data_IF_615698025244
#
_entry.id   IF_615698025244
#
_cell.length_a   1.000
_cell.length_b   1.000
_cell.length_c   1.000
_cell.angle_alpha   90.00
_cell.angle_beta   90.00
_cell.angle_gamma   90.00
#
_symmetry.space_group_name_H-M   'P 1'
#
loop_
_entity.id
_entity.type
_entity.pdbx_description
1 polymer ?
#
# COMPACT_ATOMS: atom_id res chain seq x y z
N UNK A 1 -23.56 27.09 -16.99
CA UNK A 1 -22.33 26.59 -16.77
C UNK A 1 -21.00 27.40 -17.40
N UNK A 2 -19.92 27.42 -16.22
CA UNK A 2 -18.90 28.39 -16.97
C UNK A 2 -17.89 27.61 -17.59
N UNK A 3 -17.88 27.49 -18.64
CA UNK A 3 -16.78 26.99 -19.87
C UNK A 3 -15.69 27.25 -19.40
N UNK A 4 -15.19 25.87 -19.00
CA UNK A 4 -13.63 26.12 -18.49
C UNK A 4 -12.58 26.38 -19.89
N UNK A 5 -11.87 27.43 -19.92
CA UNK A 5 -10.85 27.31 -20.46
C UNK A 5 -10.14 26.94 -21.46
N UNK A 6 -10.16 26.36 -22.71
CA UNK A 6 -9.70 25.02 -23.49
C UNK A 6 -8.07 24.93 -22.92
N UNK A 7 -6.96 25.97 -22.75
CA UNK A 7 -6.05 25.65 -22.26
C UNK A 7 -5.90 25.54 -21.18
N UNK A 8 -6.67 25.32 -20.16
CA UNK A 8 -6.62 24.78 -18.93
C UNK A 8 -6.52 23.35 -18.54
N UNK A 9 -7.71 22.63 -19.19
CA UNK A 9 -8.00 21.61 -19.23
C UNK A 9 -6.33 20.94 -20.08
N UNK A 10 -6.02 21.33 -20.94
CA UNK A 10 -5.02 20.89 -21.61
C UNK A 10 -3.93 20.67 -20.59
N UNK A 11 -3.37 21.20 -20.23
CA UNK A 11 -2.19 21.82 -19.10
C UNK A 11 -2.90 20.86 -17.82
N UNK A 12 -4.09 20.25 -17.35
CA UNK A 12 -4.13 19.06 -16.45
C UNK A 12 -3.91 17.86 -16.70
N UNK A 13 -4.50 18.05 -18.17
CA UNK A 13 -4.18 16.45 -18.80
C UNK A 13 -2.79 16.16 -18.90
N UNK A 14 -1.91 17.01 -19.57
CA UNK A 14 -0.45 16.96 -19.17
C UNK A 14 0.11 16.62 -18.25
N UNK A 15 -0.19 17.49 -17.04
CA UNK A 15 0.35 16.67 -15.36
C UNK A 15 -0.39 15.24 -15.24
N UNK A 16 -1.60 14.95 -15.26
CA UNK A 16 -2.17 13.96 -14.76
C UNK A 16 -0.97 12.99 -15.79
N UNK A 17 -0.43 12.94 -16.87
CA UNK A 17 -0.05 12.22 -17.97
C UNK A 17 1.21 12.26 -17.43
N UNK A 18 1.88 13.41 -16.84
CA UNK A 18 3.31 13.36 -16.25
C UNK A 18 3.53 12.41 -15.17
N UNK A 19 1.79 12.73 -14.17
CA UNK A 19 2.26 11.92 -12.62
C UNK A 19 1.86 10.69 -13.14
N UNK A 20 1.03 9.79 -14.14
CA UNK A 20 1.01 8.71 -14.35
C UNK A 20 1.94 7.81 -14.65
N UNK A 21 3.04 8.88 -15.52
CA UNK A 21 4.48 8.22 -16.76
C UNK A 21 5.23 8.27 -15.07
N UNK A 22 5.54 9.24 -14.09
CA UNK A 22 6.35 9.10 -13.10
C UNK A 22 6.24 8.25 -11.94
N UNK A 23 4.87 7.72 -12.04
CA UNK A 23 4.52 6.61 -11.25
C UNK A 23 4.30 5.11 -11.62
N UNK A 24 4.26 5.26 -13.21
CA UNK A 24 4.46 3.90 -13.88
C UNK A 24 5.79 3.53 -14.07
N UNK A 25 6.65 4.53 -14.20
CA UNK A 25 8.05 3.87 -14.19
C UNK A 25 8.18 2.68 -15.38
N UNK A 26 7.72 2.92 -16.39
CA UNK A 26 8.08 1.63 -17.24
C UNK A 26 9.18 1.76 -18.08
N UNK A 27 10.31 2.10 -17.69
CA UNK A 27 11.51 2.00 -18.06
C UNK A 27 12.25 0.99 -17.45
N UNK A 28 13.34 0.62 -18.43
CA UNK A 28 14.59 -0.31 -18.18
C UNK A 28 15.22 -0.34 -16.69
N UNK A 29 14.75 0.63 -16.06
CA UNK A 29 15.55 0.95 -14.02
C UNK A 29 14.28 0.39 -13.03
N UNK A 30 13.28 0.05 -14.16
CA UNK A 30 12.35 -0.73 -13.08
C UNK A 30 12.38 -2.56 -12.74
N UNK A 31 12.55 -2.97 -11.94
CA UNK A 31 12.79 -4.06 -11.64
C UNK A 31 11.58 -4.81 -12.01
N UNK A 32 10.62 -4.29 -12.26
CA UNK A 32 9.34 -4.67 -13.22
C UNK A 32 9.60 -4.70 -14.51
N UNK A 33 10.23 -4.17 -14.99
CA UNK A 33 10.41 -4.49 -16.63
C UNK A 33 11.75 -4.98 -16.90
N UNK A 34 13.01 -4.67 -15.79
CA UNK A 34 14.18 -5.52 -16.18
C UNK A 34 14.74 -5.82 -15.15
N UNK A 35 14.17 -7.19 -14.79
CA UNK A 35 14.78 -7.94 -13.28
C UNK A 35 15.93 -8.26 -13.71
N UNK A 36 16.94 -7.96 -12.26
CA UNK A 36 18.32 -8.48 -12.67
C UNK A 36 18.55 -9.38 -11.61
N UNK A 37 18.77 -11.16 -11.68
CA UNK A 37 18.82 -11.63 -10.93
C UNK A 37 20.18 -11.92 -10.24
N UNK A 38 20.89 -11.24 -10.65
CA UNK A 38 22.15 -10.95 -10.19
C UNK A 38 22.25 -9.75 -8.87
N UNK A 39 20.86 -8.95 -8.27
CA UNK A 39 20.67 -8.50 -7.53
C UNK A 39 21.14 -8.68 -6.43
N UNK A 40 21.38 -7.86 -5.18
CA UNK A 40 21.59 -8.75 -3.57
C UNK A 40 20.00 -8.10 -2.84
N UNK A 41 19.36 -7.90 -4.05
CA UNK A 41 17.77 -7.59 -3.66
C UNK A 41 16.72 -8.40 -4.05
N UNK A 42 17.69 -9.58 -4.13
CA UNK A 42 16.58 -10.83 -4.83
C UNK A 42 17.28 -12.16 -4.06
N UNK A 43 16.45 -13.59 -4.05
CA UNK A 43 16.90 -14.53 -3.28
C UNK A 43 16.19 -15.23 -4.32
N UNK A 44 16.75 -16.34 -4.92
CA UNK A 44 16.09 -17.51 -5.92
C UNK A 44 15.67 -18.51 -5.22
N UNK A 45 14.40 -18.86 -4.90
CA UNK A 45 14.12 -20.62 -4.68
C UNK A 45 13.90 -21.38 -5.52
N UNK A 46 15.07 -22.34 -5.05
CA UNK A 46 14.99 -23.57 -5.69
C UNK A 46 13.60 -24.62 -5.45
N UNK A 47 12.87 -24.58 -6.48
CA UNK A 47 11.83 -25.75 -6.23
C UNK A 47 11.82 -26.06 -7.85
N UNK A 48 11.23 -27.61 -7.74
CA UNK A 48 10.55 -28.39 -9.07
C UNK A 48 9.18 -28.34 -8.79
N UNK A 49 8.17 -27.55 -8.19
CA UNK A 49 6.88 -27.70 -7.81
C UNK A 49 6.34 -26.68 -7.63
N UNK A 50 6.56 -25.38 -7.82
CA UNK A 50 5.86 -23.87 -8.03
C UNK A 50 4.69 -23.86 -7.31
N UNK A 51 3.98 -24.61 -7.93
CA UNK A 51 2.55 -24.88 -8.14
C UNK A 51 1.84 -25.20 -6.58
N UNK A 52 2.63 -25.85 -6.22
CA UNK A 52 2.65 -26.97 -5.27
C UNK A 52 3.09 -25.28 -3.73
N UNK A 53 4.51 -25.30 -4.05
CA UNK A 53 4.80 -23.51 -3.22
C UNK A 53 3.11 -22.89 -3.38
N UNK A 54 3.00 -22.45 -4.40
CA UNK A 54 1.57 -21.23 -4.61
C UNK A 54 0.84 -21.92 -3.56
N UNK A 55 0.09 -23.05 -3.55
CA UNK A 55 -0.80 -23.97 -3.23
C UNK A 55 -0.92 -23.54 -1.54
N UNK A 56 0.38 -23.89 -0.84
CA UNK A 56 0.75 -23.97 0.25
C UNK A 56 0.78 -22.80 0.63
N UNK A 57 1.35 -21.66 0.41
CA UNK A 57 1.17 -20.23 0.51
C UNK A 57 -0.27 -19.46 0.77
N UNK A 58 -0.93 -19.43 -0.56
CA UNK A 58 -2.12 -19.28 -0.69
C UNK A 58 -3.41 -19.54 0.05
N UNK A 59 -3.34 -20.85 -1.29
CA UNK A 59 -4.92 -21.25 -0.10
C UNK A 59 -4.77 -22.06 1.28
N UNK A 60 -3.28 -22.57 1.92
CA UNK A 60 -2.76 -23.51 3.01
C UNK A 60 -2.53 -22.58 3.95
N UNK A 61 -2.18 -20.95 3.66
CA UNK A 61 -1.69 -19.79 4.62
C UNK A 61 -0.22 -20.45 4.94
N UNK A 62 0.19 -21.44 4.91
CA UNK A 62 1.26 -21.84 5.64
C UNK A 62 2.28 -20.75 6.10
N UNK A 63 3.05 -21.20 7.26
CA UNK A 63 3.82 -20.53 7.24
C UNK A 63 5.55 -21.35 7.09
N UNK A 64 6.31 -20.13 6.32
CA UNK A 64 7.12 -21.44 5.20
C UNK A 64 8.78 -20.85 6.06
N UNK A 65 9.64 -21.70 6.18
CA UNK A 65 10.83 -21.77 6.59
C UNK A 65 12.48 -21.60 5.92
N UNK A 66 12.79 -20.96 5.82
CA UNK A 66 14.08 -21.27 5.01
C UNK A 66 15.16 -21.91 5.55
N UNK A 67 15.67 -22.92 4.71
CA UNK A 67 16.69 -23.31 5.00
C UNK A 67 18.14 -22.96 5.09
N UNK A 68 19.09 -22.77 6.48
CA UNK A 68 19.77 -22.40 5.87
C UNK A 68 21.10 -23.55 6.46
N UNK A 69 21.79 -23.85 5.22
CA UNK A 69 22.73 -24.76 5.26
C UNK A 69 24.00 -23.97 5.57
N UNK A 70 24.77 -24.47 6.58
CA UNK A 70 26.21 -23.79 7.23
C UNK A 70 25.69 -22.56 7.35
N UNK A 71 25.81 -22.10 8.72
CA UNK A 71 26.35 -21.16 9.28
C UNK A 71 27.07 -20.97 10.23
N UNK A 72 28.09 -20.79 10.46
CA UNK A 72 29.39 -20.47 11.21
C UNK A 72 28.67 -20.00 12.94
N UNK A 73 27.27 -20.06 12.62
CA UNK A 73 26.70 -19.10 13.73
C UNK A 73 26.19 -20.54 14.76
N UNK A 74 26.00 -21.95 13.87
CA UNK A 74 25.40 -22.95 14.40
C UNK A 74 26.62 -23.46 15.39
N UNK A 75 27.62 -23.71 15.30
CA UNK A 75 28.83 -24.10 16.09
C UNK A 75 28.81 -23.91 17.51
N UNK A 76 28.26 -22.55 17.46
CA UNK A 76 28.32 -22.22 19.14
C UNK A 76 27.15 -22.52 20.39
N UNK A 77 26.52 -23.91 19.47
CA UNK A 77 25.41 -24.08 20.60
C UNK A 77 25.21 -25.60 20.54
N UNK A 78 26.10 -26.12 19.99
CA UNK A 78 25.47 -27.98 19.63
C UNK A 78 26.83 -28.98 20.10
N UNK A 79 27.25 -28.66 21.27
CA UNK A 79 28.29 -30.01 21.64
C UNK A 79 27.08 -31.08 21.38
N UNK A 80 27.38 -31.63 20.66
CA UNK A 80 26.45 -33.10 19.90
C UNK A 80 26.30 -33.64 18.17
N UNK A 81 27.00 -34.58 18.35
CA UNK A 81 26.86 -35.20 17.64
C UNK A 81 26.15 -35.17 15.73
N UNK A 82 27.03 -35.06 14.90
CA UNK A 82 26.26 -34.84 13.09
C UNK A 82 25.11 -35.78 13.38
N UNK A 83 24.08 -35.44 13.61
CA UNK A 83 22.48 -35.99 13.26
C UNK A 83 22.32 -35.70 11.72
N UNK A 84 22.72 -37.25 11.09
CA UNK A 84 22.13 -37.53 9.00
C UNK A 84 21.14 -36.96 8.76
N UNK A 85 21.43 -35.62 8.06
CA UNK A 85 20.16 -34.88 7.15
C UNK A 85 18.71 -35.57 7.00
N UNK A 86 17.36 -35.31 7.14
CA UNK A 86 16.21 -35.61 7.01
C UNK A 86 16.49 -35.56 5.62
N UNK A 87 16.38 -37.00 4.91
CA UNK A 87 15.99 -36.73 3.34
C UNK A 87 14.92 -36.53 2.90
N UNK A 88 13.82 -36.51 3.55
CA UNK A 88 12.21 -35.96 3.10
C UNK A 88 12.52 -34.55 2.96
N UNK A 89 12.10 -33.97 1.48
CA UNK A 89 11.98 -33.01 1.36
C UNK A 89 11.00 -32.13 2.24
N UNK A 90 10.96 -31.77 2.96
CA UNK A 90 9.78 -30.94 4.08
C UNK A 90 9.34 -29.37 2.60
N UNK A 91 7.76 -30.26 2.33
CA UNK A 91 7.22 -28.84 1.31
C UNK A 91 7.71 -27.45 2.01
N UNK A 92 7.53 -27.30 3.06
CA UNK A 92 7.52 -26.31 4.18
C UNK A 92 9.37 -25.35 4.37
N UNK A 93 9.95 -26.11 3.58
CA UNK A 93 11.38 -25.59 3.90
C UNK A 93 11.57 -24.80 2.17
N UNK A 94 12.02 -23.42 2.10
CA UNK A 94 12.28 -23.35 1.33
C UNK A 94 14.06 -22.89 0.98
N UNK A 95 14.56 -23.79 0.04
CA UNK A 95 15.88 -23.58 -0.06
C UNK A 95 16.37 -22.79 -1.56
N UNK A 96 17.32 -22.37 -1.32
CA UNK A 96 17.77 -21.18 -1.92
C UNK A 96 19.07 -21.25 -3.08
N UNK A 97 19.20 -20.79 -4.04
CA UNK A 97 20.32 -20.87 -4.90
C UNK A 97 21.58 -20.01 -4.25
N UNK A 98 21.45 -19.54 -3.46
CA UNK A 98 22.30 -18.11 -2.28
C UNK A 98 22.19 -19.37 -1.05
N UNK A 99 23.06 -19.65 -0.55
CA UNK A 99 23.50 -20.27 0.36
C UNK A 99 24.07 -19.61 1.88
N UNK A 100 23.87 -20.40 2.95
CA UNK A 100 25.37 -19.67 3.80
C UNK A 100 25.13 -18.12 3.88
N UNK A 101 26.23 -17.51 4.25
CA UNK A 101 26.49 -16.47 4.60
C UNK A 101 25.64 -15.44 3.66
N UNK A 102 25.77 -15.81 2.78
CA UNK A 102 25.34 -14.89 1.24
C UNK A 102 23.85 -14.98 1.56
N UNK A 103 22.66 -15.61 1.89
CA UNK A 103 21.52 -16.35 1.95
C UNK A 103 20.93 -15.01 3.07
N UNK A 104 22.03 -15.55 4.41
CA UNK A 104 21.41 -14.68 5.28
C UNK A 104 21.72 -13.04 5.12
N UNK A 105 22.89 -12.49 4.35
CA UNK A 105 23.06 -11.00 4.10
C UNK A 105 21.98 -10.77 3.03
N UNK A 106 21.51 -11.67 2.64
CA UNK A 106 20.11 -11.21 1.52
C UNK A 106 18.95 -11.28 2.27
N UNK A 107 18.68 -12.44 2.84
CA UNK A 107 17.26 -12.49 3.65
C UNK A 107 17.13 -10.75 4.85
N UNK A 108 18.06 -10.70 5.69
CA UNK A 108 18.54 -9.71 6.84
C UNK A 108 18.19 -8.68 5.68
N UNK A 109 18.71 -8.65 4.53
CA UNK A 109 18.88 -7.10 3.69
C UNK A 109 17.18 -6.66 2.98
N UNK A 110 16.82 -7.61 2.44
CA UNK A 110 15.23 -7.66 1.93
C UNK A 110 14.26 -7.42 3.30
N UNK A 111 14.36 -8.04 4.37
CA UNK A 111 13.52 -8.12 5.83
C UNK A 111 13.92 -6.64 5.70
N UNK A 112 15.01 -5.87 6.26
CA UNK A 112 15.01 -4.49 6.69
C UNK A 112 14.63 -3.36 5.39
N UNK A 113 15.18 -3.63 4.36
CA UNK A 113 14.15 -2.76 3.09
C UNK A 113 12.79 -2.78 3.25
N UNK A 114 12.14 -3.99 3.13
CA UNK A 114 10.52 -4.43 2.98
C UNK A 114 10.33 -3.58 4.71
N UNK A 115 10.94 -3.67 5.70
CA UNK A 115 10.68 -3.20 6.96
C UNK A 115 10.41 -1.13 6.64
N UNK A 116 11.51 -0.91 6.41
CA UNK A 116 11.67 0.00 5.91
C UNK A 116 10.42 0.77 5.25
N UNK A 117 10.44 0.41 4.24
CA UNK A 117 9.41 0.61 3.18
C UNK A 117 7.70 0.53 3.56
N UNK A 118 7.30 -0.03 4.31
CA UNK A 118 6.56 -0.11 5.15
C UNK A 118 6.23 0.95 6.44
N UNK A 119 7.43 0.96 6.80
CA UNK A 119 7.37 2.34 8.67
C UNK A 119 7.28 3.60 7.89
N UNK A 120 8.09 4.17 6.48
CA UNK A 120 8.27 5.07 6.02
C UNK A 120 6.97 5.80 5.02
N UNK A 121 6.34 4.78 4.35
CA UNK A 121 5.79 4.91 2.69
C UNK A 121 4.17 4.14 3.35
N UNK A 122 4.12 3.27 4.62
CA UNK A 122 2.82 2.48 4.58
C UNK A 122 2.58 1.13 3.64
N UNK A 123 3.52 1.32 2.63
CA UNK A 123 3.60 0.38 1.53
C UNK A 123 4.74 -1.35 1.72
N UNK A 124 3.70 -2.31 1.74
CA UNK A 124 4.60 -3.79 1.51
C UNK A 124 5.33 -3.24 -0.13
N UNK A 125 6.53 -3.88 0.02
CA UNK A 125 7.27 -4.39 -0.89
C UNK A 125 8.00 -4.88 -1.27
N UNK A 126 7.86 -6.46 -0.16
CA UNK A 126 8.11 -7.56 -0.43
C UNK A 126 7.19 -8.75 -1.34
N UNK A 127 7.83 -9.29 -2.05
CA UNK A 127 6.72 -10.04 -3.15
C UNK A 127 7.39 -11.80 -3.23
N UNK A 128 7.26 -12.67 -2.88
CA UNK A 128 7.19 -13.61 -3.84
C UNK A 128 6.61 -13.15 -5.58
N UNK A 129 7.55 -13.38 -6.34
CA UNK A 129 7.78 -13.55 -8.15
C UNK A 129 7.30 -15.04 -8.14
N UNK A 130 6.48 -15.52 -8.91
CA UNK A 130 5.96 -16.58 -9.56
C UNK A 130 5.83 -16.48 -10.92
N UNK A 131 7.31 -17.04 -11.67
CA UNK A 131 7.60 -16.95 -13.15
C UNK A 131 8.25 -15.77 -13.62
N UNK A 132 8.89 -15.83 -14.69
CA UNK A 132 9.69 -14.77 -15.25
C UNK A 132 9.28 -14.89 -16.83
N UNK A 133 9.42 -13.89 -17.56
CA UNK A 133 8.89 -13.56 -19.00
C UNK A 133 10.05 -12.95 -19.42
N UNK A 134 10.70 -13.86 -20.45
CA UNK A 134 11.88 -13.67 -21.09
C UNK A 134 11.52 -12.98 -22.32
N UNK A 135 11.91 -11.02 -23.02
CA UNK A 135 11.00 -10.60 -24.05
C UNK A 135 11.78 -9.85 -24.81
N UNK A 136 11.33 -9.47 -26.02
CA UNK A 136 12.13 -8.17 -26.45
C UNK A 136 11.43 -7.02 -26.61
N UNK A 137 11.62 -5.90 -26.51
CA UNK A 137 10.79 -4.61 -26.53
C UNK A 137 11.25 -4.02 -28.36
N UNK A 138 10.09 -3.40 -28.58
CA UNK A 138 9.95 -2.87 -29.94
C UNK A 138 11.08 -1.86 -29.75
N UNK A 139 11.41 -1.01 -29.11
CA UNK A 139 12.21 -0.05 -29.29
C UNK A 139 13.55 -0.32 -28.89
N UNK A 140 13.94 -1.87 -28.84
CA UNK A 140 15.40 -2.25 -28.65
C UNK A 140 14.90 -3.89 -28.42
N UNK A 141 14.98 -4.19 -29.96
CA UNK A 141 14.57 -5.57 -30.44
C UNK A 141 15.96 -6.56 -29.83
N UNK A 142 16.81 -6.17 -29.66
CA UNK A 142 18.36 -6.44 -29.56
C UNK A 142 18.96 -6.96 -27.94
N UNK A 143 17.76 -5.84 -27.12
CA UNK A 143 18.55 -6.27 -25.71
C UNK A 143 17.28 -7.00 -24.86
N UNK A 144 17.32 -8.51 -24.18
CA UNK A 144 16.60 -8.78 -23.63
C UNK A 144 16.94 -8.57 -22.55
N UNK A 145 14.83 -8.94 -22.11
CA UNK A 145 14.67 -7.88 -21.18
C UNK A 145 13.75 -9.18 -20.24
N UNK A 146 14.20 -9.36 -18.64
CA UNK A 146 13.73 -10.12 -18.37
C UNK A 146 12.70 -9.60 -17.28
N UNK A 147 10.98 -9.88 -17.28
CA UNK A 147 10.52 -9.13 -16.00
C UNK A 147 9.48 -10.94 -15.03
N UNK A 148 9.40 -10.41 -14.04
CA UNK A 148 8.30 -11.20 -13.38
C UNK A 148 7.09 -10.84 -13.94
N UNK A 149 6.30 -12.39 -13.86
CA UNK A 149 4.90 -12.72 -14.23
C UNK A 149 4.05 -12.51 -12.77
N UNK A 150 4.07 -13.24 -11.89
CA UNK A 150 2.92 -12.93 -10.43
C UNK A 150 3.83 -12.68 -9.65
N UNK A 151 2.92 -11.56 -8.66
CA UNK A 151 3.28 -10.95 -7.50
C UNK A 151 2.53 -11.36 -6.41
N UNK A 152 3.13 -12.18 -5.97
CA UNK A 152 2.30 -12.55 -3.91
C UNK A 152 3.07 -12.02 -3.06
N UNK A 153 2.04 -11.09 -2.44
CA UNK A 153 2.40 -9.91 -1.29
C UNK A 153 3.25 -11.29 -0.03
N UNK A 154 4.30 -11.30 0.59
CA UNK A 154 4.44 -11.46 1.76
C UNK A 154 5.34 -10.91 2.76
N UNK A 155 5.45 -11.35 3.73
CA UNK A 155 6.21 -10.89 5.18
C UNK A 155 7.42 -11.68 5.48
N UNK A 156 8.26 -11.21 5.86
CA UNK A 156 9.61 -12.05 6.16
C UNK A 156 10.37 -11.78 7.54
N UNK A 157 9.60 -12.41 8.46
CA UNK A 157 9.71 -12.55 9.48
C UNK A 157 11.41 -13.44 10.37
N UNK A 158 11.83 -12.96 11.47
CA UNK A 158 12.66 -13.84 12.01
C UNK A 158 12.26 -14.25 13.71
N UNK A 159 12.72 -15.31 13.74
CA UNK A 159 12.46 -15.49 14.93
C UNK A 159 13.87 -15.24 15.93
N UNK A 160 12.65 -14.90 16.76
CA UNK A 160 13.81 -14.60 18.92
C UNK A 160 14.88 -15.28 18.79
N UNK A 161 16.03 -15.12 19.03
CA UNK A 161 17.25 -15.97 19.06
C UNK A 161 18.04 -16.68 18.11
N UNK A 162 17.09 -17.46 17.28
CA UNK A 162 17.98 -18.03 15.81
C UNK A 162 17.69 -17.13 14.57
N UNK A 163 18.74 -17.68 13.69
CA UNK A 163 18.34 -17.20 12.53
C UNK A 163 17.67 -17.91 11.48
N UNK A 164 16.86 -18.31 12.38
CA UNK A 164 15.26 -18.67 11.54
C UNK A 164 14.30 -17.85 10.81
N UNK A 165 14.97 -17.52 9.43
CA UNK A 165 13.72 -16.27 8.95
C UNK A 165 12.60 -17.55 8.23
N UNK A 166 11.45 -16.94 8.31
CA UNK A 166 10.32 -17.23 8.00
C UNK A 166 9.50 -16.25 6.71
N UNK A 167 8.60 -17.05 6.24
CA UNK A 167 7.72 -16.29 5.32
C UNK A 167 6.22 -16.56 5.78
N UNK A 168 5.59 -15.67 5.10
CA UNK A 168 4.11 -15.64 5.23
C UNK A 168 3.50 -15.10 4.08
N UNK A 169 2.04 -15.85 3.80
CA UNK A 169 1.33 -14.61 2.89
C UNK A 169 1.01 -13.31 3.78
N UNK A 170 1.27 -12.18 3.12
CA UNK A 170 0.31 -11.01 3.42
C UNK A 170 -1.61 -10.96 3.32
N UNK A 171 -2.26 -10.46 3.72
CA UNK A 171 -4.07 -10.29 3.62
C UNK A 171 -4.10 -9.60 1.89
N UNK A 172 -3.24 -9.42 1.14
CA UNK A 172 -3.13 -8.17 -0.03
C UNK A 172 -3.24 -9.10 -1.16
N UNK A 173 -3.81 -8.60 -2.09
CA UNK A 173 -4.66 -9.10 -3.32
C UNK A 173 -3.32 -9.84 -4.26
N UNK A 174 -2.89 -11.13 -4.89
CA UNK A 174 -2.08 -11.44 -5.88
C UNK A 174 -2.60 -10.79 -6.95
N UNK A 175 -1.35 -9.87 -7.49
CA UNK A 175 -1.27 -9.38 -8.63
C UNK A 175 -0.09 -10.02 -9.93
N UNK A 176 -1.04 -9.89 -11.15
CA UNK A 176 0.34 -10.30 -12.38
C UNK A 176 0.91 -8.60 -12.61
N UNK A 177 2.01 -8.64 -12.94
CA UNK A 177 3.19 -7.61 -12.74
C UNK A 177 2.31 -6.82 -13.76
N UNK A 178 1.96 -5.36 -12.97
CA UNK A 178 0.85 -4.28 -13.69
C UNK A 178 1.96 -3.32 -14.24
N UNK A 179 3.24 -2.87 -14.28
CA UNK A 179 4.13 -2.45 -15.20
C UNK A 179 4.77 -3.24 -16.56
N UNK A 180 4.74 -4.31 -16.18
CA UNK A 180 4.49 -5.64 -17.63
C UNK A 180 3.17 -5.49 -18.27
N UNK A 181 2.30 -5.70 -17.13
CA UNK A 181 1.01 -5.73 -18.05
C UNK A 181 0.41 -4.03 -18.84
N UNK A 182 0.98 -3.05 -18.32
CA UNK A 182 0.63 -2.06 -18.79
C UNK A 182 2.10 -1.85 -20.42
N UNK A 183 2.80 -1.79 -19.84
CA UNK A 183 4.07 -1.99 -21.01
C UNK A 183 3.38 -3.06 -22.11
N UNK A 184 3.21 -4.05 -22.12
CA UNK A 184 2.67 -5.07 -23.15
C UNK A 184 0.85 -4.67 -23.85
N UNK A 185 0.33 -3.46 -22.80
CA UNK A 185 -0.99 -3.25 -23.56
C UNK A 185 -0.47 -1.84 -24.51
N UNK A 186 0.51 -0.83 -24.08
CA UNK A 186 1.21 -0.01 -24.98
C UNK A 186 1.77 0.23 -26.56
N UNK A 187 2.38 -1.29 -26.00
CA UNK A 187 3.47 -1.31 -27.06
C UNK A 187 2.77 -2.65 -28.24
N UNK A 188 1.81 -3.60 -27.67
CA UNK A 188 1.88 -4.31 -27.86
C UNK A 188 0.16 -5.13 -27.81
N UNK A 189 -0.42 -4.44 -27.42
CA UNK A 189 -2.14 -4.54 -27.73
C UNK A 189 -2.12 -5.65 -26.53
N UNK A 190 -1.35 -6.32 -26.00
CA UNK A 190 -1.73 -6.95 -25.22
C UNK A 190 -2.38 -7.00 -23.70
N UNK A 191 -3.22 -7.32 -23.38
CA UNK A 191 -4.11 -6.88 -21.82
C UNK A 191 -4.27 -8.07 -21.22
N UNK A 192 -2.94 -8.31 -19.80
CA UNK A 192 -3.23 -8.73 -18.61
C UNK A 192 -4.17 -8.93 -17.68
N UNK A 193 -4.59 -10.03 -17.32
CA UNK A 193 -5.94 -9.77 -16.49
C UNK A 193 -5.41 -9.49 -15.01
N UNK A 194 -6.85 -8.85 -14.42
CA UNK A 194 -6.16 -7.67 -13.02
C UNK A 194 -7.17 -7.91 -12.05
N UNK A 195 -7.27 -7.27 -10.95
CA UNK A 195 -8.21 -6.95 -9.84
C UNK A 195 -8.48 -8.68 -9.93
N UNK A 196 -10.07 -9.06 -9.29
CA UNK A 196 -10.82 -10.05 -9.25
C UNK A 196 -10.59 -11.12 -9.98
N UNK A 197 -10.47 -10.86 -11.56
CA UNK A 197 -9.70 -11.89 -12.27
C UNK A 197 -8.96 -12.60 -12.36
N UNK A 198 -7.91 -12.53 -10.92
CA UNK A 198 -6.65 -13.10 -10.39
C UNK A 198 -7.18 -13.71 -9.27
N UNK A 199 -7.98 -13.27 -8.42
CA UNK A 199 -8.07 -13.91 -7.77
C UNK A 199 -8.85 -15.58 -7.06
N UNK A 200 -8.47 -16.28 -6.61
CA UNK A 200 -9.01 -17.43 -6.72
C UNK A 200 -9.00 -18.36 -7.91
N UNK A 201 -8.19 -18.06 -8.86
CA UNK A 201 -7.54 -18.98 -9.74
C UNK A 201 -6.16 -19.62 -9.64
N UNK A 202 -6.28 -21.22 -9.66
CA UNK A 202 -5.11 -21.89 -9.49
C UNK A 202 -4.24 -21.40 -10.86
N UNK A 203 -2.85 -21.93 -9.75
CA UNK A 203 -1.80 -21.48 -10.55
C UNK A 203 -1.37 -22.19 -12.01
N UNK A 204 -2.15 -22.96 -12.08
CA UNK A 204 -1.87 -23.87 -13.74
C UNK A 204 -2.65 -23.05 -14.39
N UNK A 205 -4.03 -22.42 -14.02
CA UNK A 205 -4.83 -22.11 -14.68
C UNK A 205 -4.38 -20.54 -15.19
N UNK A 206 -3.43 -19.90 -14.28
CA UNK A 206 -3.19 -18.47 -14.73
C UNK A 206 -1.91 -18.49 -15.63
N UNK A 207 -0.72 -19.34 -15.25
CA UNK A 207 -0.32 -19.63 -16.56
C UNK A 207 -0.23 -19.79 -17.80
N UNK A 208 -1.75 -21.27 -17.84
CA UNK A 208 -2.18 -21.13 -19.24
C UNK A 208 -2.61 -20.13 -19.77
N UNK A 209 -3.52 -19.36 -18.90
CA UNK A 209 -3.82 -17.99 -19.34
C UNK A 209 -2.68 -16.80 -20.18
N UNK A 210 -1.40 -16.54 -19.21
CA UNK A 210 -0.25 -15.92 -19.27
C UNK A 210 0.35 -16.61 -20.87
N UNK A 211 0.13 -17.58 -20.74
CA UNK A 211 0.88 -18.79 -22.37
C UNK A 211 0.04 -18.29 -23.75
N UNK A 212 -1.67 -18.44 -22.87
CA UNK A 212 -2.46 -18.09 -24.34
C UNK A 212 -2.34 -16.91 -24.71
N UNK A 213 -2.55 -15.80 -24.28
CA UNK A 213 -1.82 -14.43 -24.48
C UNK A 213 -0.45 -14.29 -24.93
N UNK A 214 0.84 -14.97 -25.19
CA UNK A 214 1.90 -14.44 -25.34
C UNK A 214 2.04 -15.26 -26.68
N UNK A 215 0.85 -16.27 -26.88
CA UNK A 215 1.13 -17.74 -27.92
C UNK A 215 1.56 -16.41 -29.27
N UNK A 216 1.65 -15.49 -29.97
CA UNK A 216 2.10 -15.32 -30.96
C UNK A 216 3.56 -14.47 -30.83
N UNK A 217 3.89 -14.08 -30.17
CA UNK A 217 5.23 -14.09 -29.63
C UNK A 217 6.51 -15.09 -29.47
N UNK A 218 6.76 -15.51 -30.63
CA UNK A 218 7.45 -16.70 -30.76
C UNK A 218 9.27 -17.00 -30.42
N UNK A 219 9.59 -15.40 -30.12
CA UNK A 219 10.87 -15.04 -29.43
C UNK A 219 10.95 -14.91 -27.35
N UNK A 220 9.40 -15.46 -27.03
CA UNK A 220 9.47 -14.90 -25.93
C UNK A 220 9.38 -16.61 -24.88
N UNK A 221 9.64 -16.17 -23.93
CA UNK A 221 9.82 -17.27 -23.17
C UNK A 221 9.57 -17.52 -21.72
N UNK A 222 8.68 -18.28 -21.24
CA UNK A 222 7.72 -18.17 -19.88
C UNK A 222 8.98 -19.27 -19.03
N UNK A 223 9.56 -18.78 -18.23
CA UNK A 223 9.68 -19.77 -17.51
C UNK A 223 9.40 -19.72 -16.05
N UNK A 224 8.88 -21.27 -15.10
CA UNK A 224 8.32 -21.04 -13.52
C UNK A 224 9.32 -20.91 -12.79
N UNK A 225 10.44 -20.04 -12.55
CA UNK A 225 11.07 -19.88 -11.81
C UNK A 225 10.33 -19.29 -10.53
N UNK A 226 11.00 -19.24 -9.05
CA UNK A 226 10.53 -18.18 -7.85
C UNK A 226 11.33 -17.55 -7.58
N UNK A 227 11.71 -16.39 -6.91
CA UNK A 227 12.07 -15.22 -6.36
C UNK A 227 11.62 -14.72 -5.55
N UNK A 228 11.84 -14.19 -4.17
CA UNK A 228 12.10 -13.51 -3.59
C UNK A 228 12.75 -12.33 -3.55
N UNK A 229 11.69 -11.05 -3.87
CA UNK A 229 12.35 -9.59 -4.11
C UNK A 229 11.66 -8.23 -3.77
N UNK A 230 12.18 -7.42 -3.75
CA UNK A 230 11.33 -5.92 -3.18
C UNK A 230 10.67 -5.16 -4.87
N UNK A 231 9.66 -5.36 -4.61
CA UNK A 231 9.12 -4.64 -5.63
C UNK A 231 8.52 -3.13 -5.34
N UNK A 232 8.18 -2.04 -6.12
CA UNK A 232 7.61 -0.64 -5.92
C UNK A 232 6.12 -0.74 -5.85
N UNK A 233 5.29 -1.17 -5.84
CA UNK A 233 4.15 -1.66 -6.02
C UNK A 233 3.10 -0.66 -5.93
N UNK A 234 3.28 0.35 -4.96
CA UNK A 234 2.91 1.21 -4.70
C UNK A 234 1.86 1.86 -5.74
N UNK A 235 3.02 2.36 -6.59
CA UNK A 235 2.80 2.99 -7.86
C UNK A 235 1.50 2.62 -8.67
N UNK A 236 1.70 1.41 -8.94
CA UNK A 236 0.70 0.71 -9.81
C UNK A 236 -0.74 0.83 -9.30
N UNK A 237 -0.88 0.72 -8.44
CA UNK A 237 -2.47 1.22 -7.56
C UNK A 237 -2.90 2.45 -7.72
N UNK A 238 -1.80 2.94 -7.74
CA UNK A 238 -1.96 4.68 -7.48
C UNK A 238 -2.13 5.16 -8.84
N UNK A 239 -1.13 4.73 -10.23
CA UNK A 239 -2.00 4.64 -11.63
C UNK A 239 -3.12 4.46 -11.69
N UNK A 240 -3.30 2.96 -11.35
CA UNK A 240 -4.76 2.68 -11.78
C UNK A 240 -5.40 3.90 -11.05
N UNK A 241 -5.81 3.75 -9.96
CA UNK A 241 -6.46 5.16 -9.12
C UNK A 241 -6.99 6.04 -10.01
N UNK A 242 -5.85 6.80 -10.91
CA UNK A 242 -5.65 7.98 -11.29
C UNK A 242 -6.49 7.65 -12.83
N UNK A 243 -5.99 6.41 -13.18
CA UNK A 243 -6.87 6.22 -14.60
C UNK A 243 -8.46 5.52 -13.86
N UNK A 244 -9.06 5.23 -13.29
CA UNK A 244 -10.62 4.73 -13.06
C UNK A 244 -11.11 5.93 -12.68
N UNK A 245 -10.71 7.41 -11.86
CA UNK A 245 -11.08 8.29 -11.19
C UNK A 245 -11.05 9.27 -12.25
N UNK A 246 -10.32 8.88 -13.58
CA UNK A 246 -10.29 10.43 -14.20
C UNK A 246 -11.37 11.33 -14.37
N UNK A 247 -12.06 10.68 -15.05
CA UNK A 247 -13.44 11.84 -15.18
C UNK A 247 -13.56 12.71 -13.82
N UNK A 248 -13.34 12.28 -12.58
CA UNK A 248 -13.32 13.25 -11.28
C UNK A 248 -12.51 13.88 -11.12
N UNK A 249 -11.24 13.82 -11.06
CA UNK A 249 -10.53 14.20 -10.99
C UNK A 249 -10.60 15.55 -12.10
N UNK A 250 -10.94 15.08 -13.68
CA UNK A 250 -11.32 16.20 -14.09
C UNK A 250 -12.48 17.42 -13.84
N UNK A 251 -13.16 16.93 -13.16
CA UNK A 251 -14.02 17.79 -12.46
C UNK A 251 -14.00 18.37 -10.94
N UNK A 252 -12.96 17.73 -10.30
CA UNK A 252 -12.69 18.45 -8.79
C UNK A 252 -11.85 20.09 -8.73
N UNK A 253 -12.78 20.76 -8.34
CA UNK A 253 -12.40 22.31 -8.54
C UNK A 253 -10.73 22.46 -8.12
N UNK A 254 -10.31 22.04 -7.12
CA UNK A 254 -9.07 22.01 -6.43
C UNK A 254 -8.20 21.00 -7.34
N UNK A 255 -8.12 20.21 -8.19
CA UNK A 255 -7.66 19.82 -9.25
C UNK A 255 -7.33 20.36 -10.39
N UNK A 256 -8.10 21.06 -10.73
CA UNK A 256 -8.35 22.53 -12.03
C UNK A 256 -7.31 23.42 -11.54
N UNK A 257 -7.72 24.02 -10.11
CA UNK A 257 -6.58 25.04 -9.70
C UNK A 257 -5.42 24.34 -9.32
N UNK A 258 -4.84 23.25 -9.72
CA UNK A 258 -3.66 22.94 -9.08
C UNK A 258 -2.89 22.91 -10.91
N UNK A 259 -4.53 22.27 -12.00
CA UNK A 259 -3.97 22.73 -13.18
C UNK A 259 -3.59 24.29 -13.79
N UNK A 260 -3.73 25.14 -13.04
CA UNK A 260 -3.74 26.63 -13.38
C UNK A 260 -4.57 27.21 -13.94
N UNK A 261 -5.98 26.59 -13.80
CA UNK A 261 -7.24 27.01 -13.66
C UNK A 261 -7.73 27.74 -12.36
N UNK A 262 -7.51 28.89 -12.03
CA UNK A 262 -7.96 29.26 -10.34
C UNK A 262 -9.62 30.00 -10.65
N UNK A 263 -10.17 29.50 -11.99
CA UNK A 263 -11.56 30.46 -11.67
C UNK A 263 -12.50 29.39 -10.84
N UNK A 264 -12.83 28.41 -10.80
CA UNK A 264 -13.81 27.92 -9.97
C UNK A 264 -13.51 27.78 -8.71
N UNK A 265 -12.33 27.43 -8.47
CA UNK A 265 -11.60 28.00 -6.76
C UNK A 265 -11.88 29.23 -6.37
N UNK A 266 -11.79 30.49 -7.39
CA UNK A 266 -11.33 31.58 -6.43
C UNK A 266 -13.11 31.92 -6.93
N UNK A 267 -14.04 31.56 -7.47
CA UNK A 267 -15.67 31.63 -7.34
C UNK A 267 -16.23 31.66 -5.81
N UNK A 268 -15.62 30.67 -5.28
CA UNK A 268 -16.01 30.06 -4.49
C UNK A 268 -15.26 30.06 -3.07
N UNK A 269 -14.29 30.76 -3.16
CA UNK A 269 -13.61 30.76 -1.88
C UNK A 269 -13.80 32.23 -1.20
N UNK A 270 -13.94 31.92 0.15
CA UNK A 270 -14.37 31.97 1.37
C UNK A 270 -13.47 32.59 1.91
N UNK A 271 -13.20 33.76 2.14
CA UNK A 271 -12.42 34.34 4.04
C UNK A 271 -12.53 33.47 5.38
N UNK A 272 -11.49 32.89 6.12
CA UNK A 272 -12.23 32.72 7.10
C UNK A 272 -12.61 33.62 8.28
N UNK A 273 -13.09 33.32 8.91
CA UNK A 273 -13.91 34.55 10.06
C UNK A 273 -12.25 34.90 10.79
N UNK A 274 -11.95 35.62 10.96
CA UNK A 274 -10.89 36.02 11.64
C UNK A 274 -10.99 36.15 12.88
N UNK A 275 -9.89 36.05 14.03
CA UNK A 275 -9.97 35.37 15.39
C UNK A 275 -10.71 36.61 16.02
N UNK A 276 -10.65 37.47 15.61
CA UNK A 276 -11.26 38.69 16.45
C UNK A 276 -13.00 39.03 16.47
N UNK A 277 -13.44 37.81 15.36
CA UNK A 277 -14.70 37.81 15.22
C UNK A 277 -14.91 36.83 15.63
N UNK A 278 -14.55 36.03 15.89
CA UNK A 278 -14.98 34.39 16.26
C UNK A 278 -15.93 34.66 17.68
N UNK A 279 -15.86 35.25 19.00
CA UNK A 279 -16.65 35.59 19.84
C UNK A 279 -17.93 36.01 19.83
N UNK A 280 -18.00 37.20 18.69
CA UNK A 280 -19.53 37.54 18.18
C UNK A 280 -20.34 36.59 17.80
N UNK A 281 -20.15 35.79 17.20
CA UNK A 281 -20.50 34.64 15.90
C UNK A 281 -20.39 33.22 16.41
N UNK A 282 -19.59 32.58 17.22
CA UNK A 282 -19.55 31.23 17.76
C UNK A 282 -19.88 31.25 19.14
N UNK A 283 -21.09 30.80 19.55
CA UNK A 283 -21.34 30.45 20.69
C UNK A 283 -21.03 29.37 21.45
N UNK A 284 -20.13 29.21 22.73
CA UNK A 284 -19.51 27.71 23.18
C UNK A 284 -20.70 26.63 23.48
N UNK A 285 -21.78 27.01 22.97
CA UNK A 285 -23.23 25.94 23.22
C UNK A 285 -23.16 24.69 21.76
N UNK A 286 -22.16 25.65 21.00
CA UNK A 286 -22.19 24.90 19.46
C UNK A 286 -21.01 24.77 19.27
N UNK A 287 -20.07 24.88 20.10
CA UNK A 287 -18.77 23.68 20.07
C UNK A 287 -18.29 22.27 20.59
N UNK A 288 -17.94 21.49 19.81
CA UNK A 288 -17.90 20.44 20.32
C UNK A 288 -16.40 19.84 20.52
N UNK A 289 -15.44 20.70 20.63
CA UNK A 289 -14.02 20.45 20.69
C UNK A 289 -13.65 19.61 21.92
N UNK A 290 -12.97 18.93 21.72
CA UNK A 290 -12.62 17.78 23.00
C UNK A 290 -11.67 18.09 23.52
N UNK A 291 -10.45 19.10 22.97
CA UNK A 291 -9.22 19.69 23.54
C UNK A 291 -9.37 21.22 23.99
N UNK A 292 -8.81 21.86 24.23
CA UNK A 292 -8.30 23.36 24.40
C UNK A 292 -7.73 23.73 22.82
N UNK A 293 -8.50 25.22 22.47
CA UNK A 293 -7.92 25.29 21.33
C UNK A 293 -7.53 27.10 21.44
N UNK A 294 -6.56 27.81 20.63
CA UNK A 294 -6.11 29.48 21.00
C UNK A 294 -7.00 29.96 20.06
N UNK A 295 -6.75 31.00 19.76
CA UNK A 295 -7.59 31.77 19.16
C UNK A 295 -7.36 31.29 17.22
N UNK A 296 -5.89 31.19 17.46
CA UNK A 296 -5.31 30.98 15.50
C UNK A 296 -5.95 29.33 15.64
N UNK A 297 -6.32 28.36 16.38
CA UNK A 297 -6.57 26.87 16.20
C UNK A 297 -8.12 27.38 15.99
N UNK A 298 -9.25 27.94 16.26
CA UNK A 298 -10.33 28.04 16.62
C UNK A 298 -10.57 29.01 14.78
N UNK A 299 -9.58 29.73 14.60
CA UNK A 299 -10.40 30.20 12.68
C UNK A 299 -10.22 28.93 12.14
N UNK A 300 -8.81 27.71 12.34
CA UNK A 300 -8.92 26.49 11.31
C UNK A 300 -10.22 25.84 11.43
N UNK A 301 -10.30 25.67 12.98
CA UNK A 301 -11.53 24.75 13.16
C UNK A 301 -12.69 25.28 12.58
N UNK A 302 -13.41 26.76 12.37
CA UNK A 302 -14.51 26.94 11.98
C UNK A 302 -14.61 27.42 10.55
N UNK A 303 -13.07 27.52 9.91
CA UNK A 303 -13.07 27.36 8.09
C UNK A 303 -13.09 26.19 8.04
N UNK A 304 -12.93 25.15 8.82
CA UNK A 304 -13.18 23.57 8.25
C UNK A 304 -14.39 22.99 8.28
N UNK A 305 -14.96 23.70 9.56
CA UNK A 305 -16.78 24.05 9.95
C UNK A 305 -17.49 24.17 8.91
N UNK A 306 -17.38 25.29 7.95
CA UNK A 306 -17.34 26.31 6.75
C UNK A 306 -17.91 25.46 5.64
N UNK A 307 -16.63 24.58 5.32
CA UNK A 307 -16.24 23.65 4.21
C UNK A 307 -15.13 24.33 3.59
N UNK A 308 -14.32 25.10 4.10
CA UNK A 308 -13.52 25.93 3.26
C UNK A 308 -12.18 24.45 2.96
N UNK A 309 -11.53 24.31 2.06
CA UNK A 309 -10.63 23.96 1.72
C UNK A 309 -9.14 24.71 1.93
N UNK A 310 -8.04 24.53 2.63
CA UNK A 310 -6.91 25.37 2.96
C UNK A 310 -5.26 24.58 3.52
N UNK A 311 -4.72 25.26 3.55
CA UNK A 311 -3.06 24.85 4.10
C UNK A 311 -3.16 25.54 5.42
N UNK A 312 -2.78 24.82 6.45
CA UNK A 312 -2.06 25.47 7.79
C UNK A 312 -0.64 24.95 7.73
N UNK A 313 0.37 26.22 7.98
CA UNK A 313 1.48 25.90 8.45
C UNK A 313 1.50 26.46 9.82
N UNK A 314 2.13 25.50 10.81
CA UNK A 314 2.52 25.56 12.06
C UNK A 314 3.92 24.97 12.43
N UNK A 315 4.77 25.91 12.81
CA UNK A 315 6.11 25.28 13.80
C UNK A 315 5.72 24.05 14.88
N UNK A 316 7.10 23.52 15.09
CA UNK A 316 6.77 22.33 16.01
C UNK A 316 6.35 22.55 17.21
N UNK A 317 5.31 21.93 17.55
CA UNK A 317 5.28 22.22 18.89
C UNK A 317 3.81 23.29 19.43
N UNK A 318 3.55 23.70 17.76
CA UNK A 318 2.27 24.35 17.76
C UNK A 318 0.78 23.76 18.07
N UNK A 319 0.31 22.62 18.64
CA UNK A 319 -0.72 21.89 18.91
C UNK A 319 -1.69 21.47 17.72
N UNK A 320 -0.65 21.44 16.65
CA UNK A 320 -1.53 20.75 15.31
C UNK A 320 -2.19 19.55 15.37
N UNK A 321 -1.94 18.70 15.98
CA UNK A 321 -2.49 17.06 15.89
C UNK A 321 -3.75 17.40 17.19
N UNK A 322 -3.43 18.67 18.40
CA UNK A 322 -5.17 19.10 19.04
C UNK A 322 -5.54 19.89 17.94
N UNK A 323 -5.05 21.00 17.55
CA UNK A 323 -5.95 21.19 16.20
C UNK A 323 -7.05 20.62 14.95
N UNK A 324 -6.53 18.89 14.71
CA UNK A 324 -6.45 18.14 14.23
C UNK A 324 -8.26 17.07 15.03
N UNK A 325 -7.57 16.79 16.06
CA UNK A 325 -8.89 15.84 16.86
C UNK A 325 -9.63 16.75 16.77
N UNK A 326 -9.60 18.81 17.64
CA UNK A 326 -10.77 19.28 17.29
C UNK A 326 -11.80 19.35 15.90
N UNK A 327 -10.99 19.55 14.60
CA UNK A 327 -11.68 19.50 13.68
C UNK A 327 -12.64 18.31 13.59
N UNK A 328 -12.14 17.07 13.81
CA UNK A 328 -12.78 16.20 13.65
C UNK A 328 -13.72 15.70 14.55
N UNK A 329 -13.86 15.96 15.64
CA UNK A 329 -14.72 16.61 16.62
C UNK A 329 -16.30 17.24 16.26
N UNK A 330 -15.70 18.50 15.35
CA UNK A 330 -16.76 19.10 15.46
C UNK A 330 -17.14 19.01 14.06
N UNK A 331 -16.63 18.46 12.63
CA UNK A 331 -17.17 17.65 11.57
C UNK A 331 -18.13 16.33 11.80
N UNK A 332 -17.48 15.82 12.99
CA UNK A 332 -18.40 14.61 13.10
C UNK A 332 -19.84 14.69 14.09
N UNK A 333 -19.94 15.89 14.74
CA UNK A 333 -20.71 16.37 15.89
C UNK A 333 -22.15 16.65 14.45
N UNK A 334 -21.09 17.47 13.50
CA UNK A 334 -22.30 17.89 12.15
C UNK A 334 -22.82 16.58 11.60
N UNK A 335 -22.28 15.60 11.64
CA UNK A 335 -23.02 14.27 11.29
C UNK A 335 -22.10 14.12 10.17
N UNK A 336 -20.70 14.60 10.02
CA UNK A 336 -19.85 14.16 8.44
C UNK A 336 -19.00 13.06 8.89
N UNK A 337 -18.58 12.55 8.13
CA UNK A 337 -17.55 11.82 7.84
C UNK A 337 -16.15 12.25 7.73
N UNK A 338 -15.20 11.88 8.19
CA UNK A 338 -13.97 12.65 7.76
C UNK A 338 -12.43 11.14 8.17
N UNK A 339 -12.03 11.39 6.75
CA UNK A 339 -11.31 10.76 6.70
C UNK A 339 -9.62 12.04 6.76
N UNK A 340 -9.08 10.51 7.55
CA UNK A 340 -7.57 11.21 7.94
C UNK A 340 -6.68 10.28 7.14
N UNK A 341 -5.51 11.20 6.73
CA UNK A 341 -4.38 10.67 5.40
C UNK A 341 -3.53 11.45 6.10
N UNK A 342 -2.10 10.34 6.56
CA UNK A 342 -1.15 11.20 6.52
C UNK A 342 0.17 10.28 5.64
N UNK A 343 1.39 10.69 5.65
CA UNK A 343 2.28 10.14 4.97
C UNK A 343 3.32 8.90 6.17
N UNK A 344 2.87 9.10 7.37
CA UNK A 344 3.49 8.08 8.40
C UNK A 344 2.63 7.63 9.43
N UNK A 345 2.32 7.01 9.82
CA UNK A 345 1.32 6.14 10.64
C UNK A 345 1.94 6.74 12.08
N UNK A 346 2.82 7.00 12.37
CA UNK A 346 2.86 7.87 13.83
C UNK A 346 2.22 9.04 13.59
N UNK A 347 1.96 9.74 12.68
CA UNK A 347 1.08 10.89 13.05
C UNK A 347 -0.54 10.53 13.07
N UNK A 348 -0.94 9.28 12.57
CA UNK A 348 -1.99 8.89 12.58
C UNK A 348 -2.58 8.27 14.16
N UNK A 349 -1.46 7.43 14.65
CA UNK A 349 -1.26 7.16 16.18
C UNK A 349 -1.57 8.33 16.77
N UNK A 350 -1.20 9.08 16.70
CA UNK A 350 -0.87 10.48 17.77
C UNK A 350 -2.19 10.92 17.87
N UNK A 351 -2.98 11.21 16.81
CA UNK A 351 -4.73 11.68 16.73
C UNK A 351 -5.47 10.42 17.15
N UNK A 352 -5.22 9.58 16.86
CA UNK A 352 -6.40 8.38 17.40
C UNK A 352 -6.14 8.12 18.57
N UNK A 353 -4.99 8.18 19.44
CA UNK A 353 -4.44 8.32 20.52
C UNK A 353 -4.75 9.52 21.44
N UNK A 354 -5.18 10.60 21.18
CA UNK A 354 -5.61 11.86 21.98
C UNK A 354 -7.31 11.44 21.83
N UNK A 355 -7.94 11.01 20.48
CA UNK A 355 -9.72 10.81 20.24
C UNK A 355 -9.94 9.91 21.29
N UNK A 356 -9.08 8.68 21.75
CA UNK A 356 -9.01 7.67 22.42
C UNK A 356 -8.94 8.02 24.13
N UNK A 357 -8.14 9.17 24.05
CA UNK A 357 -7.58 9.82 25.45
C UNK A 357 -9.46 10.51 26.00
N UNK A 358 -9.65 11.12 25.30
CA UNK A 358 -11.20 11.77 25.34
C UNK A 358 -12.52 11.10 25.34
N UNK A 359 -11.96 9.31 24.98
CA UNK A 359 -13.07 8.32 25.19
C UNK A 359 -13.97 8.30 23.69
N UNK A 360 -13.77 9.07 22.53
CA UNK A 360 -14.17 8.50 21.53
C UNK A 360 -13.61 7.72 20.53
N UNK A 361 -13.01 6.72 20.88
CA UNK A 361 -11.90 5.51 19.70
C UNK A 361 -13.12 4.88 18.80
N UNK A 362 -14.48 4.79 19.93
CA UNK A 362 -15.40 4.10 18.93
C UNK A 362 -15.99 4.59 17.63
N UNK A 363 -15.69 6.02 17.72
CA UNK A 363 -15.47 6.76 16.41
C UNK A 363 -14.68 6.75 15.53
N UNK A 364 -13.83 5.93 15.47
CA UNK A 364 -12.38 5.79 14.23
C UNK A 364 -12.09 4.51 13.91
N UNK A 365 -12.06 4.91 12.95
CA UNK A 365 -11.54 3.22 12.01
C UNK A 365 -10.18 3.53 11.71
N UNK A 366 -9.37 2.76 11.83
CA UNK A 366 -7.91 2.74 11.50
C UNK A 366 -7.53 1.59 10.34
N UNK A 367 -7.44 2.46 9.13
CA UNK A 367 -7.68 1.52 8.17
C UNK A 367 -5.43 1.17 7.69
N UNK A 368 -5.26 1.53 8.61
CA UNK A 368 -3.46 1.89 8.58
C UNK A 368 -2.61 0.25 9.19
N UNK A 369 -3.58 -0.79 9.55
CA UNK A 369 -2.51 -1.69 10.17
C UNK A 369 -3.08 -3.06 9.53
N UNK A 370 -2.13 -3.79 9.51
CA UNK A 370 -1.55 -5.09 9.22
C UNK A 370 -3.05 -5.79 9.90
N UNK A 371 -3.82 -5.37 10.61
CA UNK A 371 -5.76 -5.66 11.16
C UNK A 371 -5.90 -5.04 10.39
N UNK A 372 -6.76 -4.32 9.42
CA UNK A 372 -7.69 -4.12 8.64
C UNK A 372 -7.18 -4.98 7.07
N UNK A 373 -6.25 -5.58 7.35
CA UNK A 373 -5.93 -6.69 6.17
C UNK A 373 -6.93 -7.56 6.85
N UNK A 374 -7.19 -8.20 7.76
CA UNK A 374 -7.56 -8.99 8.66
C UNK A 374 -9.14 -8.61 9.13
N UNK A 375 -10.39 -8.65 7.92
CA UNK A 375 -11.68 -8.59 7.64
C UNK A 375 -12.46 -8.91 8.99
N UNK A 376 -11.54 -9.80 9.91
CA UNK A 376 -12.43 -10.08 11.30
C UNK A 376 -12.43 -9.03 12.23
N UNK A 377 -11.38 -8.74 12.53
CA UNK A 377 -10.94 -7.56 13.21
C UNK A 377 -11.49 -6.08 12.83
N UNK A 378 -12.05 -6.04 11.54
CA UNK A 378 -12.84 -4.83 11.24
C UNK A 378 -13.79 -5.25 11.48
N UNK A 379 -14.76 -6.38 11.51
CA UNK A 379 -16.00 -6.76 11.62
C UNK A 379 -16.13 -6.65 13.68
N UNK A 380 -14.86 -7.28 14.11
CA UNK A 380 -15.03 -6.81 15.35
C UNK A 380 -15.33 -5.51 16.25
N UNK A 381 -14.45 -5.08 15.27
CA UNK A 381 -14.33 -3.46 16.08
C UNK A 381 -15.89 -2.47 15.92
N UNK A 382 -16.34 -2.82 14.43
CA UNK A 382 -16.93 -2.50 14.17
C UNK A 382 -18.86 -3.00 14.87
N UNK A 383 -18.75 -4.32 15.29
CA UNK A 383 -19.35 -4.82 16.19
C UNK A 383 -19.08 -4.35 17.52
N UNK A 384 -17.96 -3.85 18.08
CA UNK A 384 -18.09 -3.12 19.38
C UNK A 384 -18.69 -2.30 19.27
N UNK A 385 -18.45 -1.16 18.44
CA UNK A 385 -18.83 0.42 18.40
C UNK A 385 -20.47 0.63 18.43
N UNK A 386 -21.05 -0.58 17.21
CA UNK A 386 -22.41 -0.43 16.65
C UNK A 386 -23.30 -1.36 19.08
N UNK A 387 -22.62 -1.54 19.43
CA UNK A 387 -23.26 -2.32 20.71
C UNK A 387 -22.70 -0.98 21.64
N UNK A 388 -21.70 -0.32 21.60
CA UNK A 388 -21.85 1.11 22.38
C UNK A 388 -23.52 1.65 21.98
N UNK A 389 -23.52 2.20 20.66
CA UNK A 389 -24.17 3.14 20.44
C UNK A 389 -25.30 2.56 21.05
N UNK A 390 -26.02 1.43 20.87
CA UNK A 390 -26.86 0.55 21.20
C UNK A 390 -27.34 1.03 23.02
N UNK A 391 -26.22 0.71 23.49
CA UNK A 391 -26.31 1.48 24.85
C UNK A 391 -26.52 2.75 25.45
N UNK A 392 -25.71 4.00 24.84
CA UNK A 392 -26.28 5.20 24.95
C UNK A 392 -27.31 5.49 24.45
N UNK A 393 -27.98 4.98 23.18
CA UNK A 393 -29.71 5.02 23.08
C UNK A 393 -30.36 4.88 24.06
N UNK A 394 -30.22 3.16 24.68
CA UNK A 394 -30.85 3.18 25.48
C UNK A 394 -30.98 4.09 26.62
N UNK A 395 -29.47 4.35 27.03
CA UNK A 395 -29.28 5.38 28.29
C UNK A 395 -30.46 6.88 28.31
N UNK A 396 -30.02 7.28 27.05
CA UNK A 396 -30.92 8.68 26.58
C UNK A 396 -32.38 8.36 26.35
N UNK A 397 -33.33 7.08 26.11
CA UNK A 397 -34.68 7.14 26.03
C UNK A 397 -34.88 6.84 27.63
N UNK A 398 -34.20 6.58 28.58
CA UNK A 398 -34.89 6.84 29.58
C UNK A 398 -34.12 7.54 30.66
N UNK A 399 -33.91 9.07 30.30
CA UNK A 399 -33.37 10.04 30.71
C UNK A 399 -34.61 11.42 29.73
#
# INVERSE_FOLDING_TARGET
MPQSTPGSQSNLIQKIAKWKAGLADLGRRNPLIKFRQDSPRILEILTQEPDLLFKHLIEGKKLLHFQLVDSEYQDISQSGKPKALPTEKNPLELRTRQTGNEQLKRLKKLRAEARKSFEERGVNSLFLAFGTLTWYDKDKPDDVLLSPLILVPVELMKEPKRDIYKLSILEEDIALNPTLGQKLKQTFGIEFPEGESVQGISYGELFAQIRNLLAEQNKWQIKENVFLSLFSYAKAAMVRDLIENEARIFSHPILQAMGGDLSIYQSNYKEPLPASALDSHIKPEQTFQILDADSSQQVVIEAAKAGSSFVVQGPPGTGKSQTIVNMIAELVSDGKSVLLVAEKETALNVVQKRIAECGLDHLCLNLHHSSTTDKRELVNNLSQTIAYLTEINELSDRS
#
